data_IF_509922685565
#
_entry.id   IF_509922685565
#
_cell.length_a   1.000
_cell.length_b   1.000
_cell.length_c   1.000
_cell.angle_alpha   90.00
_cell.angle_beta   90.00
_cell.angle_gamma   90.00
#
_symmetry.space_group_name_H-M   'P 1'
#
loop_
_entity.id
_entity.type
_entity.pdbx_description
1 polymer ?
#
# COMPACT_ATOMS: atom_id res chain seq x y z
N UNK A 1 24.65 11.21 17.66
CA UNK A 1 25.12 9.64 17.40
C UNK A 1 23.29 9.77 17.69
N UNK A 2 22.62 9.75 16.88
CA UNK A 2 20.96 9.45 16.85
C UNK A 2 20.29 9.33 15.39
N UNK A 3 21.11 8.63 14.43
CA UNK A 3 20.66 8.85 12.96
C UNK A 3 19.44 7.31 12.16
N UNK A 4 19.71 6.34 13.68
CA UNK A 4 19.23 5.14 13.27
C UNK A 4 17.68 5.13 13.67
N UNK A 5 17.18 4.85 12.82
CA UNK A 5 15.45 4.65 12.80
C UNK A 5 14.63 5.46 13.11
N UNK A 6 14.77 6.68 11.93
CA UNK A 6 13.48 7.68 12.13
C UNK A 6 11.91 7.08 12.15
N UNK A 7 11.47 5.75 11.22
CA UNK A 7 10.21 5.21 10.95
C UNK A 7 10.02 4.24 12.21
N UNK A 8 10.76 3.38 13.18
CA UNK A 8 10.37 3.19 14.76
C UNK A 8 10.08 4.14 15.51
N UNK A 9 11.14 5.49 15.42
CA UNK A 9 10.67 6.54 16.35
C UNK A 9 8.88 6.98 16.14
N UNK A 10 9.01 7.00 14.94
CA UNK A 10 7.11 7.35 14.30
C UNK A 10 6.03 6.49 15.16
N UNK A 11 6.53 5.28 15.01
CA UNK A 11 5.74 4.34 15.49
C UNK A 11 5.92 4.62 17.21
N UNK A 12 6.76 4.48 17.87
CA UNK A 12 7.18 5.03 19.20
C UNK A 12 6.41 5.97 20.00
N UNK A 13 6.65 7.05 18.72
CA UNK A 13 5.91 8.67 19.20
C UNK A 13 4.25 8.44 18.84
N UNK A 14 3.63 7.51 18.30
CA UNK A 14 1.91 7.86 17.95
C UNK A 14 2.17 9.12 16.32
N UNK A 15 3.06 9.10 15.36
CA UNK A 15 3.27 9.52 14.51
C UNK A 15 3.22 8.86 13.24
N UNK A 16 2.65 7.55 13.17
CA UNK A 16 3.85 6.77 12.32
C UNK A 16 2.34 6.47 10.48
N UNK A 17 3.12 6.84 10.02
CA UNK A 17 2.24 6.92 8.24
C UNK A 17 2.84 5.44 7.55
N UNK A 18 1.76 4.60 7.23
CA UNK A 18 1.96 3.93 6.02
C UNK A 18 1.23 4.03 4.94
N UNK A 19 2.03 4.00 3.59
CA UNK A 19 1.22 3.78 2.36
C UNK A 19 1.21 2.42 2.04
N UNK A 20 0.08 2.36 1.88
CA UNK A 20 -0.40 0.60 0.96
C UNK A 20 -0.65 0.76 -0.66
N UNK A 21 0.81 0.30 -1.30
CA UNK A 21 0.27 0.46 -2.60
C UNK A 21 -0.99 -0.49 -2.94
N UNK A 22 -0.77 -1.77 -2.37
CA UNK A 22 -2.16 -2.71 -2.75
C UNK A 22 -1.39 -4.20 -2.81
N UNK A 23 -1.89 -5.22 -1.93
CA UNK A 23 -1.56 -6.77 -1.92
C UNK A 23 -1.15 -7.24 -3.07
N UNK A 24 -2.48 -7.28 -4.23
CA UNK A 24 -2.68 -7.56 -5.14
C UNK A 24 -2.19 -6.24 -6.62
N UNK A 25 -1.41 -5.12 -6.50
CA UNK A 25 -1.27 -4.27 -7.26
C UNK A 25 0.25 -4.40 -8.18
N UNK A 26 0.35 -4.75 -8.81
CA UNK A 26 1.24 -5.36 -9.42
C UNK A 26 1.69 -3.91 -10.84
N UNK A 27 1.08 -2.84 -11.08
CA UNK A 27 0.85 -1.90 -12.25
C UNK A 27 2.44 -1.21 -11.52
N UNK A 28 3.28 -1.32 -11.89
CA UNK A 28 5.07 -1.09 -11.29
C UNK A 28 5.26 0.53 -11.43
N UNK A 29 4.63 1.33 -12.97
CA UNK A 29 4.88 2.59 -12.29
C UNK A 29 3.86 3.40 -11.76
N UNK A 30 3.07 3.47 -11.19
CA UNK A 30 2.47 3.94 -10.25
C UNK A 30 2.84 3.12 -9.21
N UNK A 31 3.02 2.12 -8.54
CA UNK A 31 3.96 1.81 -7.46
C UNK A 31 5.03 2.51 -7.13
N UNK A 32 6.24 3.12 -8.14
CA UNK A 32 6.87 3.64 -8.23
C UNK A 32 6.78 4.88 -8.33
N UNK A 33 5.74 5.50 -9.07
CA UNK A 33 5.85 6.78 -8.44
C UNK A 33 4.59 7.47 -6.86
N UNK A 34 4.41 6.53 -6.49
CA UNK A 34 3.49 6.58 -5.67
C UNK A 34 4.68 6.30 -4.43
N UNK A 35 5.41 5.32 -4.34
CA UNK A 35 6.45 5.34 -3.78
C UNK A 35 7.47 6.20 -3.07
N UNK A 36 8.00 7.04 -4.70
CA UNK A 36 8.60 8.56 -4.78
C UNK A 36 7.99 9.60 -3.95
N UNK A 37 6.63 9.95 -4.16
CA UNK A 37 5.94 11.06 -3.89
C UNK A 37 6.05 11.22 -2.12
N UNK A 38 5.24 10.06 -1.72
CA UNK A 38 4.77 9.89 -0.43
C UNK A 38 6.45 9.62 0.20
N UNK A 39 7.50 9.10 -0.03
CA UNK A 39 8.64 9.15 0.57
C UNK A 39 9.60 10.06 0.39
N UNK A 40 9.17 11.46 -0.17
CA UNK A 40 9.75 12.83 -0.57
C UNK A 40 8.50 13.37 0.58
N UNK A 41 7.32 12.94 0.47
CA UNK A 41 6.38 13.78 1.98
C UNK A 41 6.90 13.13 2.91
N UNK A 42 7.32 12.31 2.90
CA UNK A 42 7.77 11.95 4.70
C UNK A 42 6.80 10.16 5.31
N UNK A 43 6.59 9.59 4.42
CA UNK A 43 6.06 8.06 4.85
C UNK A 43 6.77 7.25 5.68
N UNK A 44 6.79 6.63 6.76
CA UNK A 44 7.41 5.62 7.44
C UNK A 44 7.61 4.70 6.53
N UNK A 45 6.65 4.11 6.44
CA UNK A 45 6.63 2.77 5.50
C UNK A 45 5.51 2.70 4.29
N UNK A 46 6.40 1.92 3.00
CA UNK A 46 5.67 1.93 1.76
C UNK A 46 5.62 0.58 1.74
N UNK A 47 4.08 -0.41 1.49
CA UNK A 47 3.81 -1.65 1.86
C UNK A 47 3.50 -1.39 -0.17
N UNK A 48 3.88 -3.01 0.12
CA UNK A 48 3.53 -3.38 -1.43
C UNK A 48 3.50 -4.81 -1.25
N UNK A 49 2.83 -5.12 -2.95
CA UNK A 49 2.54 -6.83 -3.16
C UNK A 49 3.81 -7.20 -3.02
N UNK A 50 3.42 -8.82 -3.03
CA UNK A 50 4.53 -9.39 -2.40
C UNK A 50 4.97 -10.23 -3.42
N UNK A 51 5.77 -9.14 -4.34
CA UNK A 51 6.38 -9.61 -5.73
C UNK A 51 7.40 -9.08 -5.63
N UNK A 52 8.64 -9.40 -6.35
CA UNK A 52 9.92 -9.12 -6.66
C UNK A 52 10.03 -8.03 -7.52
N UNK A 53 9.38 -7.79 -8.49
CA UNK A 53 9.26 -6.71 -9.36
C UNK A 53 8.84 -5.63 -9.06
N UNK A 54 7.47 -5.50 -8.02
CA UNK A 54 7.13 -3.88 -7.39
C UNK A 54 7.81 -3.69 -6.22
N UNK A 55 8.64 -4.88 -5.57
CA UNK A 55 9.64 -4.18 -4.78
C UNK A 55 10.94 -3.46 -5.50
N UNK A 56 11.53 -4.36 -5.84
CA UNK A 56 12.46 -3.75 -7.31
C UNK A 56 12.07 -2.00 -7.89
N UNK A 57 11.40 -2.19 -8.16
CA UNK A 57 10.51 -0.43 -8.35
C UNK A 57 10.54 0.40 -7.45
N UNK A 58 10.19 -0.51 -6.00
CA UNK A 58 9.72 0.35 -4.52
C UNK A 58 11.36 1.10 -4.52
N UNK A 59 12.22 -0.03 -4.67
CA UNK A 59 13.74 0.30 -4.09
C UNK A 59 13.89 1.17 -5.06
N UNK A 60 13.95 1.48 -6.02
CA UNK A 60 14.62 2.57 -7.05
C UNK A 60 14.03 3.70 -6.88
N UNK A 61 12.98 3.70 -6.56
CA UNK A 61 11.90 5.08 -6.50
C UNK A 61 12.62 5.72 -4.57
N UNK A 62 12.76 4.70 -3.75
CA UNK A 62 13.11 5.13 -2.83
C UNK A 62 14.80 5.68 -2.81
N UNK A 63 15.57 5.22 -3.44
CA UNK A 63 16.38 5.51 -4.06
C UNK A 63 16.63 7.07 -4.57
N UNK A 64 15.83 7.05 -5.44
CA UNK A 64 15.68 8.45 -6.20
C UNK A 64 15.20 9.30 -5.08
N UNK A 65 14.14 8.96 -4.03
CA UNK A 65 14.04 10.16 -3.31
C UNK A 65 15.07 10.13 -2.22
N UNK A 66 15.96 9.57 -2.05
CA UNK A 66 17.48 9.83 -1.31
C UNK A 66 18.31 10.70 -1.74
N UNK A 67 18.32 10.84 -3.22
CA UNK A 67 19.02 11.66 -4.17
C UNK A 67 18.23 13.20 -4.19
N UNK A 68 16.79 13.19 -3.65
CA UNK A 68 15.90 14.58 -4.10
C UNK A 68 15.41 14.78 -2.47
N UNK A 69 16.26 14.31 -1.62
CA UNK A 69 16.00 15.06 -0.03
C UNK A 69 16.74 16.37 0.21
N UNK A 70 17.68 17.05 -0.42
CA UNK A 70 17.83 18.20 -0.03
C UNK A 70 16.63 19.52 -0.49
N UNK A 71 16.09 18.74 -1.64
CA UNK A 71 14.87 19.83 -2.25
C UNK A 71 13.75 19.19 -1.83
N UNK A 72 13.50 18.41 -0.96
CA UNK A 72 12.32 18.14 -0.84
C UNK A 72 12.38 19.16 0.82
N UNK A 73 13.66 18.95 1.55
CA UNK A 73 13.75 20.06 2.73
C UNK A 73 13.74 21.37 2.53
N UNK A 74 14.13 22.07 0.87
CA UNK A 74 14.23 23.28 1.04
C UNK A 74 12.21 23.87 0.39
N UNK A 75 11.53 22.87 0.31
CA UNK A 75 9.68 22.58 -0.25
C UNK A 75 9.63 23.03 0.99
N UNK A 76 9.97 22.12 2.27
CA UNK A 76 9.45 21.94 3.59
C UNK A 76 8.35 20.93 3.35
N UNK A 77 9.02 19.89 3.07
CA UNK A 77 8.67 17.97 2.68
C UNK A 77 8.91 17.64 4.46
N UNK A 78 8.01 16.40 4.72
CA UNK A 78 8.86 16.00 5.54
C UNK A 78 9.52 14.61 5.70
N UNK A 79 10.43 14.73 4.53
CA UNK A 79 11.73 13.61 3.88
C UNK A 79 12.32 13.84 4.89
N UNK A 80 12.67 13.07 6.01
CA UNK A 80 14.06 12.81 7.21
C UNK A 80 14.48 11.63 7.06
N UNK A 81 14.20 10.49 6.62
CA UNK A 81 15.00 8.83 6.55
C UNK A 81 14.27 7.85 5.58
N UNK A 82 14.88 7.04 5.05
CA UNK A 82 14.26 6.08 4.48
C UNK A 82 13.25 5.45 5.05
N UNK A 83 11.81 5.51 4.50
CA UNK A 83 10.86 4.44 4.84
C UNK A 83 11.02 2.99 4.75
N UNK A 84 10.74 1.91 5.80
CA UNK A 84 10.70 1.05 5.56
C UNK A 84 9.81 0.33 4.81
N UNK A 85 10.42 -0.79 3.44
CA UNK A 85 9.55 -1.55 2.64
C UNK A 85 9.39 -2.42 3.04
N UNK A 86 7.66 -2.69 3.20
CA UNK A 86 6.89 -3.88 3.63
C UNK A 86 6.99 -4.82 2.14
N UNK A 87 6.33 -5.73 2.45
CA UNK A 87 5.88 -7.02 1.39
C UNK A 87 4.15 -7.68 2.29
N UNK A 88 3.28 -7.34 1.98
CA UNK A 88 2.02 -7.92 2.53
C UNK A 88 2.15 -9.72 1.74
N UNK A 89 1.52 -10.22 2.92
CA UNK A 89 0.91 -11.47 2.46
C UNK A 89 0.13 -12.09 3.18
N UNK A 90 -1.15 -13.20 2.91
CA UNK A 90 -1.42 -13.79 3.07
C UNK A 90 -1.69 -15.33 3.99
N UNK A 91 -2.60 -15.82 4.93
CA UNK A 91 -2.38 -17.18 5.01
C UNK A 91 -3.39 -17.80 4.87
N UNK A 92 -4.37 -17.29 4.18
CA UNK A 92 -5.21 -18.50 3.20
C UNK A 92 -5.60 -17.08 2.03
N UNK A 93 -7.42 -17.73 1.74
CA UNK A 93 -8.02 -16.65 1.08
C UNK A 93 -8.11 -15.40 1.69
N UNK A 94 -8.24 -14.40 1.09
CA UNK A 94 -8.13 -12.85 1.39
C UNK A 94 -8.79 -12.15 0.41
N UNK A 95 -9.76 -11.09 0.81
CA UNK A 95 -10.64 -9.93 -0.74
C UNK A 95 -9.34 -9.05 -0.76
N UNK A 96 -8.28 -8.59 -0.59
CA UNK A 96 -6.93 -7.89 -0.86
C UNK A 96 -6.00 -8.51 -1.72
N UNK A 97 -6.03 -9.99 -1.93
CA UNK A 97 -5.27 -10.95 -1.88
C UNK A 97 -6.70 -11.99 -3.40
N UNK A 98 -6.95 -10.80 -3.84
CA UNK A 98 -8.12 -11.16 -5.17
C UNK A 98 -7.62 -10.41 -6.41
N UNK A 99 -8.41 -11.02 -7.57
CA UNK A 99 -8.52 -9.70 -8.96
C UNK A 99 -9.77 -10.33 -9.62
N UNK A 100 -9.92 -9.45 -10.21
CA UNK A 100 -11.46 -9.70 -11.18
C UNK A 100 -11.01 -10.80 -12.49
N UNK A 101 -11.97 -11.34 -12.77
CA UNK A 101 -11.90 -12.17 -13.82
C UNK A 101 -13.13 -12.19 -14.38
N UNK A 102 -13.25 -12.34 -15.82
CA UNK A 102 -14.00 -12.63 -16.76
C UNK A 102 -14.18 -13.27 -18.14
N UNK A 103 -14.79 -14.08 -18.78
CA UNK A 103 -14.63 -14.29 -19.81
C UNK A 103 -15.43 -12.76 -20.83
N UNK A 104 -14.57 -12.33 -21.49
CA UNK A 104 -14.92 -11.23 -22.44
C UNK A 104 -15.98 -11.66 -23.42
N UNK A 105 -15.60 -12.48 -23.86
CA UNK A 105 -16.46 -12.93 -25.11
C UNK A 105 -18.11 -13.98 -24.65
N UNK A 106 -18.26 -13.75 -23.37
CA UNK A 106 -19.40 -14.13 -23.02
C UNK A 106 -20.48 -12.72 -22.60
N UNK A 107 -19.82 -11.62 -22.53
CA UNK A 107 -20.04 -10.38 -22.30
C UNK A 107 -21.20 -10.17 -23.52
N UNK A 108 -22.85 -9.62 -23.25
CA UNK A 108 -22.88 -9.09 -24.08
C UNK A 108 -22.66 -8.09 -24.78
N UNK A 109 -23.42 -8.10 -26.14
CA UNK A 109 -22.57 -6.77 -26.17
C UNK A 109 -23.21 -5.39 -26.23
N UNK A 110 -24.78 -5.39 -26.04
CA UNK A 110 -25.88 -4.80 -25.63
C UNK A 110 -25.31 -4.11 -23.69
N UNK A 111 -24.86 -4.82 -23.81
CA UNK A 111 -24.53 -5.11 -21.60
C UNK A 111 -23.73 -3.02 -21.60
N UNK A 112 -24.12 -2.23 -21.30
CA UNK A 112 -23.36 -0.90 -20.58
C UNK A 112 -22.92 -1.01 -20.06
N UNK A 113 -22.08 -1.89 -19.61
CA UNK A 113 -20.78 -2.24 -18.97
C UNK A 113 -20.09 -1.50 -17.69
N UNK A 114 -20.95 -1.62 -16.97
CA UNK A 114 -20.74 -0.31 -15.99
C UNK A 114 -19.78 -0.77 -14.98
N UNK A 115 -19.25 -2.19 -14.90
CA UNK A 115 -17.80 -2.56 -14.81
C UNK A 115 -16.63 -1.53 -14.93
N UNK A 116 -16.35 -1.15 -16.44
CA UNK A 116 -15.43 -0.53 -17.14
C UNK A 116 -15.78 0.91 -16.24
N UNK A 117 -16.52 1.39 -16.00
CA UNK A 117 -17.01 2.78 -15.69
C UNK A 117 -16.91 2.78 -13.96
N UNK A 118 -16.92 1.79 -13.20
CA UNK A 118 -16.60 1.78 -11.86
C UNK A 118 -15.59 0.92 -11.51
N UNK A 119 -14.56 1.43 -12.05
CA UNK A 119 -13.04 0.29 -12.30
C UNK A 119 -11.92 1.26 -11.87
N UNK A 120 -11.70 1.64 -10.71
CA UNK A 120 -10.94 2.38 -10.25
C UNK A 120 -9.58 2.95 -11.21
N UNK A 121 -9.09 1.88 -11.36
CA UNK A 121 -7.92 1.70 -11.79
C UNK A 121 -7.67 1.42 -13.42
N UNK A 122 -9.12 1.56 -14.06
CA UNK A 122 -9.46 1.28 -15.10
C UNK A 122 -9.16 -0.11 -16.00
N UNK A 123 -8.79 -1.13 -15.51
CA UNK A 123 -8.23 -2.68 -15.38
C UNK A 123 -9.44 -3.14 -16.28
N UNK A 124 -10.78 -2.95 -16.94
CA UNK A 124 -11.51 -3.78 -17.14
C UNK A 124 -11.53 -3.20 -18.75
N UNK A 125 -11.36 -3.40 -19.82
CA UNK A 125 -11.51 -3.35 -21.07
C UNK A 125 -12.30 -3.79 -22.17
N UNK A 126 -12.97 -2.80 -23.10
CA UNK A 126 -13.26 -3.88 -24.26
C UNK A 126 -12.92 -3.06 -25.42
N UNK A 127 -12.41 -3.82 -26.22
CA UNK A 127 -11.78 -3.41 -27.86
C UNK A 127 -12.71 -3.79 -28.64
N UNK A 128 -13.42 -3.23 -29.72
CA UNK A 128 -13.99 -3.23 -30.48
C UNK A 128 -13.37 -3.66 -31.97
N UNK A 129 -14.25 -5.05 -32.56
CA UNK A 129 -13.61 -5.92 -33.31
C UNK A 129 -13.52 -5.22 -34.57
N UNK A 130 -13.80 -3.72 -35.13
CA UNK A 130 -13.64 -3.28 -36.07
C UNK A 130 -12.45 -2.22 -36.48
N UNK A 131 -11.35 -2.09 -35.32
CA UNK A 131 -10.74 -1.32 -35.66
C UNK A 131 -9.40 -2.52 -35.69
N UNK A 132 -9.55 -2.24 -36.97
CA UNK A 132 -8.23 -3.83 -37.15
C UNK A 132 -6.67 -3.49 -36.78
N UNK A 133 -6.18 -2.39 -36.19
CA UNK A 133 -5.39 -1.90 -36.11
C UNK A 133 -4.41 -2.25 -34.33
N UNK A 134 -6.00 -2.60 -33.33
CA UNK A 134 -5.42 -2.95 -32.23
C UNK A 134 -5.82 -4.66 -31.88
N UNK A 135 -5.25 -5.36 -31.77
CA UNK A 135 -5.03 -6.65 -31.82
C UNK A 135 -5.35 -7.19 -29.62
N UNK A 136 -5.79 -5.95 -28.94
CA UNK A 136 -6.14 -5.99 -27.43
C UNK A 136 -7.21 -7.34 -27.24
N UNK A 137 -6.80 -7.99 -26.24
CA UNK A 137 -7.68 -8.81 -26.16
C UNK A 137 -8.61 -7.82 -24.69
N UNK A 138 -9.94 -8.03 -25.38
CA UNK A 138 -11.49 -7.70 -24.22
C UNK A 138 -10.75 -8.60 -22.75
N UNK A 139 -10.97 -7.58 -21.90
CA UNK A 139 -11.37 -8.53 -20.15
C UNK A 139 -10.68 -7.57 -19.08
N UNK A 140 -9.90 -8.34 -17.97
CA UNK A 140 -9.22 -7.47 -17.10
C UNK A 140 -8.16 -7.29 -17.51
N UNK A 141 -7.46 -6.17 -17.13
CA UNK A 141 -5.66 -5.90 -17.29
C UNK A 141 -5.51 -6.54 -15.88
N UNK A 142 -4.74 -7.95 -15.41
CA UNK A 142 -4.26 -7.99 -14.72
C UNK A 142 -3.30 -7.44 -13.70
N UNK A 143 -2.78 -6.22 -14.09
CA UNK A 143 -1.79 -6.14 -13.18
C UNK A 143 -2.70 -4.56 -12.80
N UNK A 144 -3.28 -3.81 -13.50
CA UNK A 144 -3.46 -2.97 -13.18
C UNK A 144 -4.88 -3.21 -12.05
N UNK A 145 -5.36 -4.28 -12.13
CA UNK A 145 -6.78 -4.75 -10.91
C UNK A 145 -6.14 -5.35 -9.61
N UNK A 146 -5.99 -4.20 -9.02
CA UNK A 146 -5.76 -4.63 -7.61
C UNK A 146 -6.96 -4.81 -6.40
N UNK A 147 -7.56 -5.89 -7.08
CA UNK A 147 -9.27 -6.25 -6.80
C UNK A 147 -10.06 -5.82 -5.88
N UNK A 148 -9.84 -4.68 -5.89
CA UNK A 148 -11.09 -3.45 -5.35
C UNK A 148 -12.76 -4.64 -5.36
N UNK A 149 -12.81 -5.34 -6.23
CA UNK A 149 -14.08 -5.70 -5.85
C UNK A 149 -15.74 -4.85 -6.69
N UNK A 150 -15.13 -4.09 -7.17
CA UNK A 150 -16.27 -2.66 -7.48
C UNK A 150 -17.34 -3.25 -8.32
N UNK A 151 -16.38 -3.79 -9.49
CA UNK A 151 -17.08 -4.37 -10.65
C UNK A 151 -18.14 -5.75 -10.47
N UNK A 152 -17.80 -6.47 -9.40
CA UNK A 152 -18.76 -8.11 -8.77
C UNK A 152 -19.99 -7.43 -8.75
N UNK A 153 -20.28 -6.64 -8.15
CA UNK A 153 -21.72 -6.09 -7.57
C UNK A 153 -22.64 -5.65 -8.53
N UNK A 154 -21.50 -4.35 -9.58
CA UNK A 154 -22.52 -3.84 -10.25
C UNK A 154 -22.52 -4.51 -11.95
N UNK A 155 -21.90 -5.59 -12.17
CA UNK A 155 -22.11 -6.08 -13.13
C UNK A 155 -23.47 -6.74 -13.24
N UNK A 156 -24.35 -6.58 -14.25
CA UNK A 156 -25.78 -7.05 -14.71
C UNK A 156 -26.11 -8.36 -14.87
N UNK A 157 -25.20 -8.52 -15.84
CA UNK A 157 -25.06 -10.16 -15.74
C UNK A 157 -24.19 -11.30 -15.12
N UNK A 158 -23.60 -10.50 -13.84
CA UNK A 158 -22.65 -11.39 -12.92
C UNK A 158 -22.03 -12.17 -13.67
N UNK A 159 -20.82 -11.90 -14.52
CA UNK A 159 -19.98 -12.17 -15.35
C UNK A 159 -19.13 -12.10 -14.51
N UNK A 160 -18.58 -11.70 -13.87
CA UNK A 160 -17.58 -11.21 -13.18
C UNK A 160 -17.03 -11.65 -12.09
N UNK A 161 -16.15 -12.42 -11.75
CA UNK A 161 -15.86 -13.29 -10.29
C UNK A 161 -14.93 -12.86 -10.12
N UNK A 162 -14.42 -13.08 -8.19
CA UNK A 162 -12.90 -12.86 -7.43
C UNK A 162 -12.08 -14.44 -8.15
N UNK A 163 -10.88 -14.24 -8.08
CA UNK A 163 -9.67 -14.75 -8.55
C UNK A 163 -9.04 -14.60 -7.54
N UNK A 164 -9.10 -15.52 -6.23
CA UNK A 164 -8.11 -15.87 -5.01
C UNK A 164 -6.79 -15.61 -5.90
N UNK A 165 -5.90 -15.05 -5.47
CA UNK A 165 -4.82 -14.87 -6.03
C UNK A 165 -3.41 -15.60 -4.38
N UNK A 166 -3.82 -16.81 -4.78
CA UNK A 166 -2.91 -17.57 -3.61
C UNK A 166 -2.05 -17.89 -3.99
N UNK A 167 -0.89 -17.20 -4.19
CA UNK A 167 0.72 -17.85 -4.49
C UNK A 167 1.01 -18.45 -3.43
N UNK A 168 1.54 -19.99 -2.91
CA UNK A 168 1.66 -20.36 -1.68
C UNK A 168 2.78 -19.52 -1.10
N UNK A 169 2.03 -19.00 0.29
CA UNK A 169 2.49 -17.88 1.48
C UNK A 169 3.98 -18.59 1.74
N UNK A 170 4.46 -19.42 2.06
CA UNK A 170 5.95 -20.07 2.06
C UNK A 170 6.38 -20.09 0.91
N UNK A 171 6.58 -20.23 -0.26
CA UNK A 171 6.92 -20.16 -1.19
C UNK A 171 7.66 -18.81 -1.27
N UNK A 172 6.94 -17.81 -1.43
CA UNK A 172 6.53 -16.31 -1.42
C UNK A 172 7.39 -15.56 -0.46
N UNK A 173 7.27 -16.09 0.54
CA UNK A 173 7.86 -15.29 1.74
C UNK A 173 8.70 -15.95 1.93
N UNK A 174 9.96 -16.98 1.56
CA UNK A 174 11.23 -16.89 1.69
C UNK A 174 11.87 -16.02 0.43
N UNK A 175 11.04 -16.49 -1.01
CA UNK A 175 11.73 -15.60 -2.04
C UNK A 175 11.48 -14.07 -1.81
N UNK A 176 10.69 -13.32 -1.14
CA UNK A 176 10.41 -12.02 -0.64
C UNK A 176 12.00 -11.70 0.59
N UNK A 177 11.61 -12.54 1.33
CA UNK A 177 13.06 -12.62 2.50
C UNK A 177 14.42 -11.75 1.57
N UNK A 178 14.43 -12.83 0.49
CA UNK A 178 16.20 -13.01 0.06
C UNK A 178 15.92 -11.91 -0.86
N UNK A 179 14.70 -10.96 -1.26
CA UNK A 179 14.80 -9.84 -1.81
C UNK A 179 15.53 -8.41 -1.03
N UNK A 180 15.77 -8.82 0.58
CA UNK A 180 15.74 -7.98 1.52
C UNK A 180 14.59 -6.82 1.87
N UNK A 181 13.68 -7.41 2.17
CA UNK A 181 12.58 -6.12 2.85
C UNK A 181 12.87 -5.65 3.85
N UNK A 182 12.61 -4.87 4.33
CA UNK A 182 12.36 -4.35 5.95
C UNK A 182 11.56 -4.90 6.75
N UNK A 183 10.11 -5.38 6.21
CA UNK A 183 9.26 -5.66 7.08
C UNK A 183 8.25 -6.22 6.44
N UNK A 184 7.01 -6.93 7.01
CA UNK A 184 5.86 -7.60 6.21
C UNK A 184 4.72 -7.23 7.27
N UNK A 185 3.96 -7.49 6.59
CA UNK A 185 2.37 -8.14 6.71
C UNK A 185 2.01 -9.01 6.29
N UNK A 186 1.20 -10.05 7.73
CA UNK A 186 0.13 -10.96 7.38
C UNK A 186 -0.89 -10.76 7.99
N UNK A 187 -1.73 -10.98 6.20
CA UNK A 187 -3.37 -10.60 6.43
C UNK A 187 -3.65 -11.76 6.81
N UNK A 188 -4.91 -12.33 7.75
CA UNK A 188 -5.11 -13.15 8.23
C UNK A 188 -7.13 -12.99 8.90
N UNK A 189 -7.29 -14.05 9.09
CA UNK A 189 -8.84 -14.03 9.87
C UNK A 189 -8.93 -14.74 11.03
N UNK A 190 -10.03 -14.64 11.66
CA UNK A 190 -10.25 -15.27 13.10
C UNK A 190 -10.49 -16.58 12.95
N UNK A 191 -10.11 -17.69 13.15
CA UNK A 191 -10.08 -19.18 12.81
C UNK A 191 -9.15 -19.44 12.53
N UNK A 192 -8.07 -18.90 11.88
CA UNK A 192 -6.86 -19.08 11.15
C UNK A 192 -5.73 -19.72 11.58
N UNK A 193 -5.88 -20.17 12.77
CA UNK A 193 -4.56 -20.36 13.80
C UNK A 193 -3.64 -21.40 13.02
N UNK A 194 -4.33 -22.69 12.32
CA UNK A 194 -3.51 -23.43 11.59
C UNK A 194 -2.60 -23.27 10.74
N UNK A 195 -3.45 -21.91 9.92
CA UNK A 195 -2.63 -21.75 8.45
C UNK A 195 -1.89 -20.93 8.91
N UNK A 196 -2.19 -19.77 9.61
CA UNK A 196 -0.82 -18.90 10.12
C UNK A 196 0.46 -19.34 10.84
N UNK A 197 0.22 -20.26 11.63
CA UNK A 197 1.08 -21.27 12.21
C UNK A 197 1.99 -22.19 11.02
N UNK A 198 1.28 -22.27 10.45
CA UNK A 198 1.81 -23.17 9.01
C UNK A 198 2.78 -22.48 8.43
N UNK A 199 2.48 -20.70 8.04
CA UNK A 199 3.03 -19.77 7.50
C UNK A 199 4.11 -18.88 8.14
N UNK A 200 3.87 -18.98 9.53
CA UNK A 200 5.07 -18.27 10.67
C UNK A 200 6.00 -19.39 10.58
N UNK A 201 5.82 -20.83 10.39
CA UNK A 201 7.15 -21.70 10.31
C UNK A 201 8.13 -21.01 9.01
N UNK A 202 7.84 -20.71 8.32
CA UNK A 202 8.72 -20.44 6.91
C UNK A 202 9.00 -19.19 7.29
N UNK A 203 8.35 -18.13 7.60
CA UNK A 203 8.98 -16.62 8.44
C UNK A 203 10.06 -16.68 9.22
N UNK A 204 9.62 -17.38 10.42
CA UNK A 204 10.55 -17.52 11.66
C UNK A 204 11.81 -17.81 11.36
N UNK A 205 12.08 -18.84 10.76
CA UNK A 205 14.20 -18.72 10.06
C UNK A 205 14.71 -17.31 9.78
N UNK A 206 13.82 -16.45 9.07
CA UNK A 206 14.36 -15.27 8.77
C UNK A 206 14.14 -13.71 9.41
N UNK A 207 12.91 -13.93 10.99
CA UNK A 207 12.42 -12.59 11.42
C UNK A 207 13.77 -12.27 11.95
N UNK A 208 15.08 -12.77 11.74
CA UNK A 208 15.70 -11.59 12.63
C UNK A 208 17.06 -10.62 11.37
N UNK A 209 16.48 -10.74 10.45
CA UNK A 209 16.18 -9.54 9.03
C UNK A 209 15.41 -8.69 9.03
N UNK A 210 14.48 -9.01 9.73
CA UNK A 210 12.92 -7.86 9.60
C UNK A 210 12.98 -6.86 10.64
N UNK A 211 13.02 -5.79 10.77
CA UNK A 211 12.59 -4.45 11.19
C UNK A 211 11.23 -4.56 12.09
N UNK A 212 10.20 -4.78 11.97
CA UNK A 212 8.69 -4.89 12.12
C UNK A 212 7.85 -6.25 11.22
N UNK A 213 6.71 -6.61 12.23
CA UNK A 213 6.34 -7.37 11.55
C UNK A 213 4.49 -6.81 11.62
N UNK A 214 3.45 -6.90 11.02
CA UNK A 214 2.50 -6.36 11.11
C UNK A 214 1.45 -7.97 10.89
N UNK A 215 0.14 -7.76 12.01
CA UNK A 215 -0.73 -8.80 11.78
C UNK A 215 -1.93 -7.87 11.33
N UNK A 216 -2.39 -8.20 10.56
CA UNK A 216 -3.33 -7.67 10.05
C UNK A 216 -5.02 -8.82 9.96
N UNK A 217 -5.54 -8.17 10.59
CA UNK A 217 -6.99 -8.48 10.98
C UNK A 217 -8.44 -7.75 10.92
N UNK A 218 -9.07 -8.23 10.61
CA UNK A 218 -10.47 -7.77 10.49
C UNK A 218 -10.90 -7.83 11.70
N UNK A 219 -12.39 -7.17 12.04
CA UNK A 219 -13.36 -7.32 13.12
C UNK A 219 -14.28 -8.81 13.26
N UNK A 220 -14.11 -9.61 14.16
CA UNK A 220 -14.92 -10.68 14.17
C UNK A 220 -15.00 -10.81 15.22
N UNK A 221 -16.43 -12.01 15.81
CA UNK A 221 -16.54 -12.78 17.02
C UNK A 221 -14.85 -13.52 17.48
N UNK A 222 -14.54 -13.24 18.96
CA UNK A 222 -13.19 -14.09 19.13
C UNK A 222 -12.28 -13.66 18.70
N UNK A 223 -12.30 -12.02 17.85
CA UNK A 223 -11.57 -11.41 17.25
C UNK A 223 -10.07 -11.61 18.55
N UNK A 224 -10.18 -11.11 19.83
CA UNK A 224 -9.25 -10.88 20.61
C UNK A 224 -8.84 -11.73 21.40
N UNK A 225 -8.98 -13.34 21.67
CA UNK A 225 -9.17 -14.38 22.06
C UNK A 225 -7.72 -14.93 20.67
N UNK A 226 -8.20 -14.67 19.23
CA UNK A 226 -7.18 -15.05 17.95
C UNK A 226 -5.98 -14.24 18.17
N UNK A 227 -6.02 -12.66 18.42
CA UNK A 227 -5.12 -11.98 18.41
C UNK A 227 -3.72 -12.64 19.65
N UNK A 228 -4.58 -12.60 20.58
CA UNK A 228 -3.64 -13.36 21.79
C UNK A 228 -2.95 -14.81 21.41
N UNK A 229 -3.84 -15.53 20.56
CA UNK A 229 -3.37 -17.25 20.40
C UNK A 229 -2.14 -16.51 19.63
N UNK A 230 -2.08 -15.73 18.28
CA UNK A 230 -1.10 -15.34 17.43
C UNK A 230 -0.28 -15.00 18.05
N UNK A 231 -0.32 -14.09 18.92
CA UNK A 231 1.12 -12.81 19.93
C UNK A 231 1.65 -14.44 20.77
N UNK A 232 1.12 -15.55 21.22
CA UNK A 232 1.80 -16.52 21.75
C UNK A 232 2.39 -17.42 20.78
N UNK A 233 2.08 -17.51 19.42
CA UNK A 233 2.93 -18.56 18.54
C UNK A 233 3.96 -17.75 18.00
N UNK A 234 3.87 -16.42 17.88
CA UNK A 234 5.25 -15.41 17.14
C UNK A 234 5.67 -15.22 18.28
N UNK A 235 5.66 -14.85 19.70
CA UNK A 235 6.56 -14.59 20.80
C UNK A 235 7.29 -15.97 20.92
N UNK A 236 9.12 -15.27 21.61
CA UNK A 236 9.87 -13.55 21.52
C UNK A 236 10.23 -13.28 19.97
N UNK A 237 9.54 -12.25 20.00
CA UNK A 237 9.64 -11.53 19.30
C UNK A 237 11.19 -10.44 19.03
N UNK A 238 12.22 -10.77 17.98
CA UNK A 238 13.19 -9.63 17.62
C UNK A 238 12.97 -8.32 17.25
N UNK A 239 11.90 -8.01 17.11
CA UNK A 239 11.20 -6.94 15.77
C UNK A 239 9.92 -6.21 16.63
N UNK A 240 9.73 -5.52 15.79
CA UNK A 240 8.46 -4.06 16.17
C UNK A 240 7.31 -5.00 15.92
N UNK A 241 6.19 -5.49 16.73
CA UNK A 241 5.05 -5.71 16.10
C UNK A 241 3.82 -4.76 15.98
N UNK A 242 2.70 -4.68 14.80
CA UNK A 242 1.81 -4.07 14.39
C UNK A 242 0.86 -4.74 14.49
N UNK A 243 -0.26 -4.47 15.40
CA UNK A 243 -1.08 -5.31 14.98
C UNK A 243 -2.28 -3.92 14.16
N UNK A 244 -2.63 -4.31 13.07
CA UNK A 244 -3.15 -3.69 11.63
C UNK A 244 -4.24 -3.81 11.93
N UNK A 245 -5.30 -2.95 12.62
CA UNK A 245 -6.96 -3.14 12.59
C UNK A 245 -7.47 -2.57 11.12
N UNK A 246 -7.82 -3.75 10.45
CA UNK A 246 -8.74 -3.65 8.85
C UNK A 246 -9.99 -3.54 9.15
N UNK A 247 -10.00 -2.25 9.03
CA UNK A 247 -11.75 -1.81 9.29
C UNK A 247 -12.34 -2.57 7.60
N UNK A 248 -13.93 -1.96 7.33
CA UNK A 248 -14.05 -2.53 5.99
C UNK A 248 -13.66 -1.72 4.86
N UNK A 249 -13.59 -2.65 4.40
CA UNK A 249 -12.42 -2.17 2.80
C UNK A 249 -13.79 -1.05 2.02
N UNK A 250 -12.83 0.05 1.80
CA UNK A 250 -13.81 0.75 0.80
C UNK A 250 -14.33 0.54 -0.42
N UNK A 251 -15.43 -0.30 -0.25
CA UNK A 251 -16.25 -0.28 -1.55
C UNK A 251 -16.94 0.33 -1.90
N UNK A 252 -16.12 1.44 -2.83
CA UNK A 252 -17.07 1.77 -3.49
C UNK A 252 -16.93 3.66 -2.43
N UNK A 253 -17.23 3.56 -1.40
CA UNK A 253 -17.88 4.96 -0.89
C UNK A 253 -16.98 4.87 -0.24
N UNK A 254 -15.99 6.46 -0.40
CA UNK A 254 -14.93 7.23 0.77
C UNK A 254 -16.28 7.95 1.41
N UNK A 255 -17.16 6.77 2.23
CA UNK A 255 -18.14 7.61 3.05
C UNK A 255 -17.93 7.38 4.36
N UNK A 256 -18.37 8.40 5.49
CA UNK A 256 -17.86 8.18 6.71
C UNK A 256 -18.01 7.71 7.52
N UNK A 257 -18.68 6.36 7.15
CA UNK A 257 -18.92 4.92 8.19
C UNK A 257 -17.30 4.26 7.95
N UNK A 258 -16.88 4.26 7.12
CA UNK A 258 -15.71 3.56 7.30
C UNK A 258 -14.46 3.61 7.57
N UNK A 259 -14.45 4.67 8.31
CA UNK A 259 -12.89 5.55 8.97
C UNK A 259 -14.10 5.06 10.18
N UNK A 260 -15.15 5.04 10.45
CA UNK A 260 -15.57 5.06 12.09
C UNK A 260 -15.51 3.44 12.42
N UNK A 261 -15.77 2.62 11.97
CA UNK A 261 -15.42 1.04 11.79
C UNK A 261 -14.31 0.57 12.00
N UNK A 262 -13.15 1.28 11.47
CA UNK A 262 -11.46 1.16 11.93
C UNK A 262 -10.93 2.03 13.58
N UNK A 263 -11.42 2.69 13.20
CA UNK A 263 -11.49 3.45 14.94
C UNK A 263 -11.78 2.44 15.78
N UNK A 264 -13.48 2.13 15.96
CA UNK A 264 -14.12 1.42 16.82
C UNK A 264 -13.57 -0.06 16.72
N UNK A 265 -12.80 -0.57 16.17
CA UNK A 265 -11.62 -2.03 15.94
C UNK A 265 -10.23 -1.64 16.41
N UNK A 266 -9.98 -0.88 16.57
CA UNK A 266 -8.55 -0.07 17.28
C UNK A 266 -9.08 0.55 18.71
N UNK A 267 -10.17 0.97 18.85
CA UNK A 267 -10.26 1.01 20.49
C UNK A 267 -10.48 -0.15 20.77
N UNK A 268 -11.14 -1.31 20.44
CA UNK A 268 -11.28 -2.94 20.94
C UNK A 268 -10.32 -3.47 20.96
N UNK A 269 -8.93 -3.25 20.30
CA UNK A 269 -7.62 -3.86 20.12
C UNK A 269 -7.01 -3.28 21.21
N UNK A 270 -6.91 -1.76 21.31
CA UNK A 270 -6.29 -1.01 22.88
C UNK A 270 -6.33 -1.35 23.72
N UNK A 271 -7.91 -1.76 23.83
CA UNK A 271 -8.73 -1.99 25.46
C UNK A 271 -8.49 -3.37 25.93
N UNK A 272 -7.33 -4.03 24.81
CA UNK A 272 -6.90 -5.48 25.21
C UNK A 272 -5.63 -5.50 25.52
N UNK A 273 -5.47 -4.43 25.61
CA UNK A 273 -3.93 -4.61 26.06
C UNK A 273 -2.69 -5.50 25.61
N UNK A 274 -3.10 -6.26 24.33
CA UNK A 274 -2.13 -6.53 23.63
C UNK A 274 -0.85 -5.98 23.43
N UNK A 275 0.65 -6.88 23.90
CA UNK A 275 1.98 -6.68 23.44
C UNK A 275 2.08 -5.65 22.13
N UNK A 276 2.43 -5.00 21.84
CA UNK A 276 2.73 -4.30 20.30
C UNK A 276 2.25 -3.00 20.17
N UNK A 277 2.11 -2.18 18.57
CA UNK A 277 1.48 -1.15 18.31
C UNK A 277 0.34 -1.21 17.53
N UNK A 278 -0.85 -0.54 18.05
CA UNK A 278 -2.33 -0.41 17.53
C UNK A 278 -2.46 0.50 15.94
N UNK A 279 -2.24 0.22 15.06
CA UNK A 279 -2.07 0.91 13.66
C UNK A 279 -3.83 1.04 12.96
N UNK A 280 -3.92 1.89 12.10
CA UNK A 280 -5.75 1.67 11.32
C UNK A 280 -4.99 1.44 10.44
N UNK A 281 -5.71 0.23 9.66
CA UNK A 281 -6.14 0.34 8.53
C UNK A 281 -7.57 -0.22 7.93
N UNK A 282 -7.71 0.03 6.19
CA UNK A 282 -8.97 -0.30 6.21
C UNK A 282 -9.53 0.98 6.35
N UNK A 283 -10.68 1.79 4.84
CA UNK A 283 -11.45 2.27 5.59
C UNK A 283 -10.83 3.90 6.12
N UNK A 284 -9.27 4.35 5.94
CA UNK A 284 -9.07 5.45 6.42
C UNK A 284 -8.54 6.61 4.94
N UNK A 285 -8.63 7.88 5.74
CA UNK A 285 -9.37 8.74 4.56
C UNK A 285 -8.69 10.20 4.97
N UNK A 286 -8.90 11.50 4.51
CA UNK A 286 -8.77 12.31 4.69
C UNK A 286 -9.36 12.77 5.92
N UNK A 287 -10.53 11.98 6.66
CA UNK A 287 -11.13 12.63 7.87
C UNK A 287 -10.48 11.72 9.47
N UNK A 288 -9.77 10.84 8.88
CA UNK A 288 -9.08 9.99 9.83
C UNK A 288 -8.27 10.68 11.05
N UNK A 289 -7.59 11.59 10.96
CA UNK A 289 -6.53 12.21 11.69
C UNK A 289 -7.55 12.94 12.59
N UNK A 290 -8.22 14.06 12.47
CA UNK A 290 -9.04 14.42 12.37
C UNK A 290 -9.86 13.65 13.41
N UNK A 291 -10.36 12.82 13.13
CA UNK A 291 -11.39 11.71 13.86
C UNK A 291 -10.91 11.31 15.57
N UNK A 292 -9.22 10.81 14.96
CA UNK A 292 -8.59 10.26 16.02
C UNK A 292 -8.16 11.51 17.13
N UNK A 293 -8.11 12.80 16.94
CA UNK A 293 -7.88 13.55 17.41
C UNK A 293 -8.79 14.00 18.33
N UNK A 294 -10.31 14.51 18.08
CA UNK A 294 -11.54 14.29 18.23
C UNK A 294 -11.46 13.32 19.52
N UNK A 295 -11.24 12.21 19.41
CA UNK A 295 -11.80 11.03 20.09
C UNK A 295 -10.50 10.77 21.46
N UNK A 296 -9.66 11.98 21.09
CA UNK A 296 -8.11 11.71 22.03
C UNK A 296 -7.40 10.25 21.75
N UNK A 297 -7.30 10.24 20.94
CA UNK A 297 -6.88 8.73 20.46
C UNK A 297 -5.58 8.56 20.14
N UNK A 298 -4.87 9.73 19.62
CA UNK A 298 -3.26 9.98 19.49
C UNK A 298 -2.63 10.26 20.58
N UNK A 299 -1.05 10.08 20.86
CA UNK A 299 -0.34 10.49 21.48
C UNK A 299 -0.37 11.85 21.97
N UNK A 300 -0.42 11.88 23.38
CA UNK A 300 -0.62 13.40 23.83
C UNK A 300 0.97 13.39 24.39
N UNK A 301 1.62 14.62 23.75
CA UNK A 301 2.72 15.15 24.40
C UNK A 301 2.83 15.94 25.80
N UNK A 302 2.04 15.87 25.80
CA UNK A 302 1.26 16.71 27.41
C UNK A 302 1.40 15.86 28.69
N UNK A 303 1.31 14.42 28.32
CA UNK A 303 1.23 13.29 29.34
C UNK A 303 2.82 12.85 29.56
N UNK A 304 3.75 13.42 29.37
CA UNK A 304 5.37 12.59 29.67
C UNK A 304 5.58 13.44 30.63
N UNK A 305 4.81 13.72 31.72
CA UNK A 305 5.37 14.46 32.93
C UNK A 305 5.63 12.94 34.31
N UNK A 306 5.28 12.44 34.15
CA UNK A 306 5.06 10.63 34.68
C UNK A 306 6.54 9.69 34.49
N UNK A 307 7.11 10.57 33.83
CA UNK A 307 8.43 9.52 33.30
C UNK A 307 9.33 9.44 33.97
N UNK A 308 9.51 9.26 35.28
CA UNK A 308 10.50 9.61 36.21
C UNK A 308 11.08 7.54 36.99
N UNK A 309 9.56 7.03 36.46
CA UNK A 309 9.79 5.64 36.68
C UNK A 309 10.34 4.41 35.74
N UNK A 310 10.92 4.86 34.45
CA UNK A 310 11.29 4.10 33.64
C UNK A 310 12.37 4.22 33.16
N UNK A 311 13.30 3.35 34.41
CA UNK A 311 14.86 3.21 34.03
C UNK A 311 15.37 2.05 34.37
N UNK A 312 14.38 0.93 34.31
CA UNK A 312 14.98 -0.53 34.53
C UNK A 312 14.57 -1.38 33.01
N UNK A 313 15.48 -2.00 32.27
CA UNK A 313 15.13 -3.10 31.50
C UNK A 313 14.19 -3.92 32.07
N UNK A 314 13.51 -4.63 30.85
CA UNK A 314 12.65 -6.32 30.89
C UNK A 314 11.44 -5.76 31.66
N UNK A 315 10.44 -4.75 30.99
CA UNK A 315 9.04 -5.01 31.17
C UNK A 315 8.40 -4.65 30.09
N UNK A 316 7.25 -5.39 29.55
CA UNK A 316 6.53 -5.92 28.41
C UNK A 316 5.83 -4.53 28.15
N UNK A 317 5.79 -4.15 26.69
CA UNK A 317 5.30 -3.01 26.04
C UNK A 317 3.86 -2.75 26.13
N UNK A 318 2.94 -2.54 27.45
CA UNK A 318 1.56 -2.59 27.71
C UNK A 318 0.98 -1.20 28.37
N UNK A 319 1.56 -0.11 27.66
CA UNK A 319 1.22 1.32 28.19
C UNK A 319 0.71 1.94 26.99
N UNK A 320 0.97 1.45 25.64
CA UNK A 320 0.52 2.54 24.42
C UNK A 320 -1.14 2.40 24.55
N UNK A 321 -2.04 3.37 25.29
CA UNK A 321 -3.07 3.46 24.93
C UNK A 321 -3.71 4.29 23.85
N UNK A 322 -2.70 4.43 23.11
CA UNK A 322 -3.07 5.05 21.86
C UNK A 322 -2.92 4.51 20.42
N UNK A 323 -3.44 5.05 19.58
CA UNK A 323 -3.15 4.62 18.11
C UNK A 323 -1.41 5.23 17.80
N UNK A 324 -0.95 4.06 17.28
CA UNK A 324 0.68 4.44 16.66
C UNK A 324 0.73 5.21 15.56
N UNK A 325 -0.08 4.62 14.78
CA UNK A 325 -0.20 5.26 13.26
C UNK A 325 -1.49 4.91 12.27
N UNK A 326 -1.34 5.10 11.31
CA UNK A 326 -2.26 5.06 10.37
C UNK A 326 -1.86 4.61 8.76
N UNK A 327 -2.70 3.40 8.00
CA UNK A 327 -2.06 3.19 7.13
C UNK A 327 -3.13 3.75 6.16
N UNK A 328 -2.82 3.94 4.23
CA UNK A 328 -3.79 4.56 3.20
C UNK A 328 -3.41 4.28 2.22
N UNK A 329 -4.32 3.63 1.79
CA UNK A 329 -4.53 2.04 0.99
C UNK A 329 -5.18 3.42 -0.59
N UNK A 330 -6.59 3.25 -0.74
CA UNK A 330 -7.52 3.55 -1.75
C UNK A 330 -7.35 5.14 -1.89
N UNK A 331 -7.47 5.63 -0.79
CA UNK A 331 -7.56 6.92 -0.88
C UNK A 331 -6.30 7.98 -0.87
N UNK A 332 -4.80 7.28 -0.91
CA UNK A 332 -4.03 8.06 -0.86
C UNK A 332 -3.68 7.40 -2.27
N UNK A 333 -3.84 6.54 -2.79
CA UNK A 333 -3.92 6.44 -4.60
C UNK A 333 -4.77 7.56 -5.19
N UNK A 334 -6.19 7.48 -5.05
CA UNK A 334 -7.42 8.57 -5.92
C UNK A 334 -6.19 9.56 -5.56
N UNK A 335 -5.26 10.41 -4.44
CA UNK A 335 -5.12 11.53 -4.10
C UNK A 335 -4.20 12.02 -5.43
N UNK A 336 -3.25 11.07 -5.96
CA UNK A 336 -2.27 11.41 -6.92
C UNK A 336 -2.63 10.56 -8.12
N UNK A 337 -4.06 10.01 -8.48
CA UNK A 337 -4.41 9.70 -9.79
C UNK A 337 -4.63 10.91 -10.75
N UNK A 338 -5.38 11.77 -10.49
CA UNK A 338 -5.10 12.69 -11.68
C UNK A 338 -3.93 13.49 -11.91
N UNK A 339 -2.87 13.01 -11.33
CA UNK A 339 -1.44 13.66 -11.52
C UNK A 339 -0.51 12.71 -12.53
N UNK A 340 -1.12 11.14 -12.38
CA UNK A 340 -0.64 9.89 -12.86
C UNK A 340 -1.09 9.97 -13.92
N UNK A 341 -2.39 10.08 -14.08
CA UNK A 341 -3.49 10.25 -15.09
C UNK A 341 -2.30 11.54 -16.04
N UNK A 342 -2.60 12.90 -15.88
CA UNK A 342 -1.65 13.63 -16.87
C UNK A 342 -0.06 13.33 -17.04
N UNK A 343 0.73 12.49 -16.05
CA UNK A 343 1.85 11.60 -16.67
C UNK A 343 1.73 11.10 -17.91
N UNK A 344 0.91 10.25 -17.79
CA UNK A 344 0.65 9.04 -18.81
C UNK A 344 0.23 9.80 -20.00
N UNK A 345 -1.01 10.58 -19.87
CA UNK A 345 -1.27 11.28 -20.91
C UNK A 345 0.01 12.25 -21.56
N UNK A 346 0.63 12.60 -21.05
CA UNK A 346 1.92 13.53 -21.37
C UNK A 346 3.12 12.21 -22.14
N UNK A 347 3.28 11.07 -21.65
CA UNK A 347 3.98 10.34 -22.34
C UNK A 347 3.31 9.52 -23.11
N UNK A 348 1.98 9.39 -23.58
CA UNK A 348 1.03 8.90 -25.37
C UNK A 348 1.66 10.00 -26.04
N UNK A 349 1.42 11.30 -25.89
CA UNK A 349 1.45 12.53 -26.84
C UNK A 349 2.80 12.28 -27.28
N UNK A 350 3.39 12.23 -26.52
CA UNK A 350 4.98 12.17 -26.34
C UNK A 350 5.73 10.55 -27.46
N UNK A 351 4.88 9.19 -27.39
CA UNK A 351 5.04 8.55 -27.90
C UNK A 351 4.69 8.80 -29.42
N UNK A 352 3.33 9.47 -29.41
CA UNK A 352 2.45 9.29 -30.72
C UNK A 352 3.41 10.58 -31.93
N UNK A 353 3.80 11.56 -31.03
CA UNK A 353 4.66 12.58 -31.50
C UNK A 353 6.46 12.22 -31.97
N UNK A 354 6.63 11.20 -31.45
CA UNK A 354 8.12 10.11 -31.48
C UNK A 354 7.98 9.09 -33.04
N UNK A 355 6.72 8.55 -32.85
CA UNK A 355 6.17 7.71 -33.93
C UNK A 355 6.07 8.64 -35.73
N UNK A 356 5.18 9.41 -35.15
CA UNK A 356 4.95 10.04 -36.61
C UNK A 356 6.37 10.96 -37.10
N UNK A 357 7.08 11.06 -35.90
CA UNK A 357 9.17 11.59 -36.99
C UNK A 357 9.81 10.71 -37.01
N UNK A 358 9.39 8.79 -37.07
CA UNK A 358 10.07 7.60 -37.12
C UNK A 358 9.46 7.39 -38.58
N UNK A 359 7.72 7.67 -38.63
CA UNK A 359 7.58 7.19 -40.06
C UNK A 359 7.93 8.13 -41.14
N UNK A 360 8.12 9.32 -41.08
CA UNK A 360 8.57 10.97 -41.85
C UNK A 360 10.25 10.40 -41.99
N UNK A 361 10.85 9.39 -41.25
CA UNK A 361 12.47 9.57 -41.71
C UNK A 361 12.91 8.08 -41.49
N UNK A 362 13.36 7.27 -42.68
CA UNK A 362 13.56 6.37 -42.99
C UNK A 362 15.14 5.75 -42.52
N UNK A 363 14.90 5.13 -40.97
CA UNK A 363 15.93 5.27 -40.42
C UNK A 363 16.12 3.80 -39.37
N UNK A 364 17.38 3.55 -39.78
CA UNK A 364 18.33 1.90 -39.21
C UNK A 364 17.84 1.57 -37.68
N UNK A 365 17.92 0.11 -37.71
CA UNK A 365 17.68 -0.63 -36.41
C UNK A 365 18.59 -0.15 -35.21
N UNK A 366 19.57 0.56 -35.24
CA UNK A 366 20.06 0.51 -34.21
C UNK A 366 19.40 1.70 -32.88
N UNK A 367 19.03 2.58 -33.64
CA UNK A 367 18.19 3.84 -32.67
C UNK A 367 16.97 3.26 -32.10
N UNK A 368 16.62 1.96 -32.22
CA UNK A 368 15.33 1.44 -30.92
C UNK A 368 15.76 0.95 -29.96
N UNK A 369 17.26 0.73 -29.32
CA UNK A 369 17.40 0.30 -28.33
C UNK A 369 17.71 1.69 -27.26
N UNK A 370 17.78 2.57 -27.91
CA UNK A 370 18.14 3.89 -27.09
C UNK A 370 16.85 4.68 -26.65
N UNK A 371 16.05 4.06 -27.63
CA UNK A 371 14.54 4.74 -27.42
C UNK A 371 13.75 4.25 -26.30
N UNK A 372 13.89 2.83 -26.17
CA UNK A 372 13.35 1.99 -25.15
C UNK A 372 13.37 2.21 -23.65
N UNK A 373 15.00 2.64 -23.71
CA UNK A 373 15.32 3.10 -22.31
C UNK A 373 15.24 4.21 -22.25
N UNK A 374 14.78 5.68 -23.54
CA UNK A 374 13.88 6.34 -22.85
C UNK A 374 12.37 6.75 -22.74
N UNK A 375 11.65 5.85 -23.49
CA UNK A 375 10.39 5.56 -23.40
C UNK A 375 10.31 4.98 -21.46
N UNK A 376 11.19 4.47 -21.18
CA UNK A 376 10.92 3.99 -19.97
C UNK A 376 11.25 5.29 -18.53
N UNK A 377 11.69 5.74 -19.07
CA UNK A 377 12.07 7.44 -18.37
C UNK A 377 11.20 8.41 -18.26
N UNK A 378 10.26 8.61 -19.27
CA UNK A 378 8.94 9.28 -19.23
C UNK A 378 7.73 9.55 -18.49
N UNK A 379 7.18 7.83 -17.72
CA UNK A 379 6.58 7.89 -17.18
C UNK A 379 7.06 7.96 -15.28
N UNK A 380 8.22 8.81 -15.12
CA UNK A 380 8.76 8.96 -13.75
C UNK A 380 8.62 9.88 -13.75
N UNK A 381 7.96 10.35 -12.54
CA UNK A 381 8.03 11.96 -12.12
C UNK A 381 9.23 12.13 -11.88
N UNK A 382 9.95 12.26 -11.26
CA UNK A 382 11.07 13.00 -11.26
C UNK A 382 11.91 13.69 -12.65
N UNK A 383 11.14 13.04 -13.54
CA UNK A 383 11.59 14.13 -15.31
C UNK A 383 10.80 15.05 -15.42
N UNK A 384 10.18 15.31 -14.81
CA UNK A 384 9.19 16.48 -14.69
C UNK A 384 8.91 17.29 -13.65
N UNK A 385 10.24 17.84 -13.36
CA UNK A 385 10.22 18.74 -11.80
C UNK A 385 8.61 19.28 -11.34
N UNK A 386 8.06 20.73 -11.93
CA UNK A 386 7.03 20.82 -11.22
C UNK A 386 5.98 19.78 -11.14
N UNK A 387 5.56 18.76 -12.08
CA UNK A 387 4.91 17.63 -11.26
C UNK A 387 5.23 16.84 -10.32
N UNK A 388 6.19 16.20 -10.54
CA UNK A 388 6.85 16.26 -9.14
C UNK A 388 6.31 16.76 -7.86
N UNK A 389 6.48 17.97 -7.77
CA UNK A 389 6.47 18.57 -6.33
C UNK A 389 5.13 18.86 -6.63
N UNK A 390 3.97 19.15 -7.27
CA UNK A 390 2.43 18.84 -7.38
C UNK A 390 2.33 17.95 -6.16
N UNK A 391 2.67 16.52 -6.86
CA UNK A 391 2.61 15.34 -6.57
C UNK A 391 3.16 15.13 -4.82
N UNK A 392 4.36 15.60 -4.49
CA UNK A 392 4.70 15.48 -3.42
C UNK A 392 3.61 16.64 -2.12
N UNK A 393 3.34 17.68 -2.92
CA UNK A 393 2.30 18.64 -1.77
C UNK A 393 1.49 17.84 -1.76
N UNK A 394 0.83 17.44 -2.59
CA UNK A 394 -0.65 16.37 -2.71
C UNK A 394 -0.69 15.27 -1.31
N UNK A 395 0.55 14.33 -1.85
CA UNK A 395 1.10 13.50 -0.69
C UNK A 395 1.14 14.22 0.80
N UNK A 396 1.87 15.17 0.80
CA UNK A 396 2.02 15.94 2.09
C UNK A 396 0.73 16.27 2.99
N UNK A 397 0.03 16.61 1.95
CA UNK A 397 -1.48 17.14 2.44
C UNK A 397 -1.65 16.14 3.54
N UNK A 398 -1.70 14.90 2.83
CA UNK A 398 -2.45 13.69 3.85
C UNK A 398 -1.27 13.18 4.83
N UNK A 399 -0.13 13.07 4.51
CA UNK A 399 1.22 12.89 5.49
C UNK A 399 0.98 13.70 6.72
N UNK A 400 1.41 15.37 6.41
CA UNK A 400 1.39 15.82 7.57
C UNK A 400 0.42 16.05 8.69
N UNK A 401 -0.71 15.32 8.46
CA UNK A 401 -1.73 15.31 9.46
C UNK A 401 -1.70 14.81 10.64
N UNK A 402 -0.57 13.88 10.46
CA UNK A 402 -0.38 12.76 11.16
C UNK A 402 1.30 12.93 12.17
N UNK A 403 1.80 13.73 10.89
CA UNK A 403 3.14 14.20 11.31
C UNK A 403 3.62 15.60 11.91
N UNK A 404 3.09 16.35 12.04
CA UNK A 404 2.72 17.38 12.81
C UNK A 404 1.92 17.54 14.00
N UNK A 405 1.35 16.52 14.47
CA UNK A 405 0.80 16.30 16.01
C UNK A 405 2.33 15.83 16.90
#
# INVERSE_FOLDING_TARGET
MRERYYPLNSLKEGHWFKLICGASFQHLPTVRNLTLAYTLAGADCIDVAADPAAIAATKEAVEVASQLKSWAKNHKFGYQARPLIMASINDGEDPHFRKAEFDSTICPIECWRPCEKVCPAEAIVFFEKDNAINLGNSGVIDELCYGCGRCLSVCPNQLIQARSYVSTPSSIASLILQTGVDAIEIHTQVGRETDFQRLWKSIKPWVNQLKLIAISCQDDEGLIEYLQSLYKIISPLPCSLIWQTDGKPMSGDIGVGTTAATIKLSQKVLDAGLPGYVQLAGGTNNSTVVKLIALGLLANKSLKQDKDYINNFNIPISENKFVAGVAYGSYARILLSPILEKLEKMHKSQLEAIEFAYDTASVNTKDVNQNQSKKSQLTKLETIPEILWEAVSLANSLVSQIKRL
#
